data_IF_898276102401
#
_entry.id   IF_898276102401
#
_cell.length_a   1.000
_cell.length_b   1.000
_cell.length_c   1.000
_cell.angle_alpha   90.00
_cell.angle_beta   90.00
_cell.angle_gamma   90.00
#
_symmetry.space_group_name_H-M   'P 1'
#
loop_
_entity.id
_entity.type
_entity.pdbx_description
1 polymer ?
#
# COMPACT_ATOMS: atom_id res chain seq x y z
N UNK A 1 -8.31 10.23 1.33
CA UNK A 1 -8.43 8.87 0.67
C UNK A 1 -8.30 9.09 -0.27
N UNK A 2 -7.41 8.02 -1.20
CA UNK A 2 -7.41 7.64 -2.34
C UNK A 2 -7.74 6.07 -2.73
N UNK A 3 -8.85 6.02 -3.63
CA UNK A 3 -9.56 4.87 -3.80
C UNK A 3 -8.44 3.74 -4.58
N UNK A 4 -8.13 2.87 -4.38
CA UNK A 4 -7.17 2.02 -5.32
C UNK A 4 -7.81 0.62 -5.68
N UNK A 5 -7.98 0.41 -6.59
CA UNK A 5 -8.40 -1.32 -7.14
C UNK A 5 -7.26 -2.64 -6.44
N UNK A 6 -7.83 -2.78 -6.38
CA UNK A 6 -7.09 -4.75 -5.76
C UNK A 6 -6.85 -5.72 -7.18
N UNK A 7 -5.92 -5.59 -7.42
CA UNK A 7 -5.27 -6.54 -9.20
C UNK A 7 -5.75 -7.50 -9.04
N UNK A 8 -5.95 -8.60 -9.90
CA UNK A 8 -6.23 -10.31 -9.87
C UNK A 8 -5.15 -10.83 -9.32
N UNK A 9 -3.44 -10.62 -8.81
CA UNK A 9 -2.67 -10.86 -8.10
C UNK A 9 -2.64 -10.51 -6.94
N UNK A 10 -3.86 -9.61 -6.22
CA UNK A 10 -4.17 -9.33 -5.04
C UNK A 10 -3.17 -8.33 -4.28
N UNK A 11 -2.39 -7.63 -5.42
CA UNK A 11 -2.07 -6.29 -5.37
C UNK A 11 -2.39 -5.21 -5.22
N UNK A 12 -1.96 -4.43 -4.12
CA UNK A 12 -2.74 -2.92 -4.50
C UNK A 12 -1.49 -1.82 -4.53
N UNK A 13 -1.54 -1.26 -5.39
CA UNK A 13 -0.73 0.15 -5.99
C UNK A 13 -0.42 1.09 -4.89
N UNK A 14 0.82 1.19 -4.20
CA UNK A 14 0.83 2.42 -3.21
C UNK A 14 0.75 3.62 -3.98
N UNK A 15 -0.02 4.50 -3.63
CA UNK A 15 -0.08 5.86 -4.35
C UNK A 15 0.89 6.59 -4.12
N UNK A 16 1.44 7.77 -5.27
CA UNK A 16 2.85 7.88 -5.33
C UNK A 16 3.02 9.14 -4.06
N UNK A 17 1.56 9.94 -3.80
CA UNK A 17 1.72 10.94 -2.25
C UNK A 17 1.80 10.21 -1.62
N UNK A 18 1.50 8.73 -1.04
CA UNK A 18 1.47 7.94 0.19
C UNK A 18 2.67 7.78 0.00
N UNK A 19 3.73 7.14 -0.99
CA UNK A 19 4.96 6.67 -0.63
C UNK A 19 5.88 7.68 -0.03
N UNK A 20 5.64 9.11 -1.16
CA UNK A 20 6.28 9.90 -0.68
C UNK A 20 6.24 10.45 1.14
N UNK A 21 5.05 10.30 1.74
CA UNK A 21 4.58 11.03 2.78
C UNK A 21 5.36 10.26 3.96
N UNK A 22 5.39 8.36 3.47
CA UNK A 22 5.76 7.65 4.16
C UNK A 22 7.16 7.32 4.08
N UNK A 23 8.08 7.90 3.07
CA UNK A 23 9.57 8.09 2.80
C UNK A 23 9.60 6.72 2.45
N UNK A 24 8.71 5.68 1.96
CA UNK A 24 8.73 3.82 1.51
C UNK A 24 9.37 4.20 0.16
N UNK A 25 10.47 2.85 0.63
CA UNK A 25 11.52 1.93 -0.11
C UNK A 25 11.18 1.10 -1.47
N UNK A 26 11.49 1.11 -2.58
CA UNK A 26 11.27 -0.28 -3.25
C UNK A 26 11.79 -1.16 -2.13
N UNK A 27 11.25 -2.69 -2.06
CA UNK A 27 11.75 -3.65 -1.64
C UNK A 27 11.44 -3.74 0.17
N UNK A 28 11.49 -2.84 0.24
CA UNK A 28 11.26 -2.50 1.86
C UNK A 28 9.98 -3.76 2.46
N UNK A 29 10.41 -4.63 3.50
CA UNK A 29 9.66 -5.28 4.49
C UNK A 29 8.28 -4.67 5.12
N UNK A 30 7.21 -4.74 4.90
CA UNK A 30 6.41 -4.57 5.65
C UNK A 30 5.38 -5.22 6.60
N UNK A 31 4.66 -4.98 7.62
CA UNK A 31 4.00 -5.57 8.19
C UNK A 31 2.53 -5.06 7.75
N UNK A 32 1.46 -6.43 7.37
CA UNK A 32 -0.06 -6.08 7.25
C UNK A 32 -0.83 -6.16 8.97
N UNK A 33 -1.55 -5.36 8.82
CA UNK A 33 -2.24 -5.40 10.69
C UNK A 33 -3.76 -5.19 9.62
N UNK A 34 -4.54 -6.97 9.83
CA UNK A 34 -5.85 -6.56 9.28
C UNK A 34 -6.73 -5.34 10.49
N UNK A 35 -7.44 -4.42 10.48
CA UNK A 35 -8.18 -3.56 11.59
C UNK A 35 -9.37 -4.06 10.76
N UNK A 36 -10.20 -4.37 11.66
CA UNK A 36 -11.87 -4.47 11.49
C UNK A 36 -12.27 -5.89 11.35
N UNK A 37 -11.50 -7.10 11.00
CA UNK A 37 -12.08 -8.53 11.00
C UNK A 37 -13.44 -8.98 11.74
#
# INVERSE_FOLDING_TARGET
METVKISPKFQVVIPAKIRKSLNLKAGQRVRMIPIDG
#
